data_IF_309636088774
#
_entry.id   IF_309636088774
#
_cell.length_a   1.000
_cell.length_b   1.000
_cell.length_c   1.000
_cell.angle_alpha   90.00
_cell.angle_beta   90.00
_cell.angle_gamma   90.00
#
_symmetry.space_group_name_H-M   'P 1'
#
loop_
_entity.id
_entity.type
_entity.pdbx_description
1 polymer ?
#
# COMPACT_ATOMS: atom_id res chain seq x y z
N UNK A 1 -9.35 -9.21 36.21
CA UNK A 1 -8.58 -9.24 34.68
C UNK A 1 -7.80 -9.19 34.69
N UNK A 2 -7.37 -10.63 34.06
CA UNK A 2 -6.18 -11.29 33.87
C UNK A 2 -6.10 -10.63 32.12
N UNK A 3 -4.69 -10.69 31.87
CA UNK A 3 -3.97 -9.82 30.59
C UNK A 3 -3.04 -10.79 30.29
N UNK A 4 -3.25 -11.33 28.86
CA UNK A 4 -1.93 -11.92 28.30
C UNK A 4 -1.96 -11.31 26.85
N UNK A 5 -0.48 -11.62 26.44
CA UNK A 5 -0.07 -11.56 25.15
C UNK A 5 -0.71 -12.45 23.91
N UNK A 6 -1.34 -11.74 23.18
CA UNK A 6 -1.94 -12.79 22.15
C UNK A 6 -0.77 -13.24 20.97
N UNK A 7 -0.32 -14.60 20.71
CA UNK A 7 0.70 -15.06 20.23
C UNK A 7 -0.30 -16.22 18.80
N UNK A 8 0.81 -15.95 17.98
CA UNK A 8 0.00 -16.88 16.67
C UNK A 8 -0.20 -16.35 15.74
N UNK A 9 -1.81 -16.76 15.01
CA UNK A 9 -2.36 -16.44 14.20
C UNK A 9 -3.26 -15.53 14.84
N UNK A 10 -3.16 -14.14 14.98
CA UNK A 10 -3.90 -12.77 15.33
C UNK A 10 -5.20 -12.55 14.60
N UNK A 11 -4.88 -12.96 13.42
CA UNK A 11 -6.16 -13.03 12.54
C UNK A 11 -7.76 -13.54 12.99
N UNK A 12 -7.58 -15.35 13.07
CA UNK A 12 -8.40 -15.80 13.32
C UNK A 12 -8.61 -15.34 14.54
N UNK A 13 -7.61 -15.13 15.71
CA UNK A 13 -8.04 -15.22 17.24
C UNK A 13 -8.44 -14.32 17.16
N UNK A 14 -8.33 -12.27 16.67
CA UNK A 14 -8.89 -11.59 17.18
C UNK A 14 -10.00 -11.25 16.46
N UNK A 15 -9.97 -11.82 15.14
CA UNK A 15 -11.35 -10.95 13.97
C UNK A 15 -13.00 -11.90 13.43
N UNK A 16 -12.22 -13.32 14.16
CA UNK A 16 -13.42 -14.19 13.25
C UNK A 16 -15.01 -13.67 14.15
N UNK A 17 -15.76 -13.28 12.72
CA UNK A 17 -17.17 -13.08 13.26
C UNK A 17 -17.93 -14.75 14.03
N UNK A 18 -19.09 -14.13 14.74
CA UNK A 18 -19.86 -15.31 14.84
C UNK A 18 -20.44 -16.00 14.18
N UNK A 19 -21.67 -16.49 13.88
CA UNK A 19 -21.74 -17.39 13.19
C UNK A 19 -23.56 -16.41 13.03
N UNK A 20 -23.89 -16.22 13.85
CA UNK A 20 -24.86 -14.61 14.32
C UNK A 20 -24.76 -14.13 14.63
N UNK A 21 -24.47 -12.67 13.39
CA UNK A 21 -23.67 -11.14 13.37
C UNK A 21 -24.61 -10.35 14.35
N UNK A 22 -25.99 -10.86 14.74
CA UNK A 22 -26.94 -10.31 15.39
C UNK A 22 -27.22 -10.48 16.47
N UNK A 23 -27.18 -11.93 17.25
CA UNK A 23 -27.41 -12.31 18.41
C UNK A 23 -25.99 -13.00 19.00
N UNK A 24 -25.09 -13.72 18.14
CA UNK A 24 -23.71 -14.14 19.14
C UNK A 24 -24.33 -16.39 19.17
N UNK A 25 -23.54 -16.77 19.95
CA UNK A 25 -22.78 -16.62 20.84
C UNK A 25 -21.64 -15.66 19.69
N UNK A 26 -20.77 -15.10 20.27
CA UNK A 26 -19.21 -14.72 20.00
C UNK A 26 -18.07 -16.04 19.95
N UNK A 27 -17.83 -15.99 18.24
CA UNK A 27 -16.85 -17.03 17.87
C UNK A 27 -14.94 -17.11 18.54
N UNK A 28 -14.65 -15.74 19.17
CA UNK A 28 -13.22 -14.96 19.81
C UNK A 28 -13.55 -15.19 21.51
N UNK A 29 -12.46 -15.73 21.76
CA UNK A 29 -12.05 -16.08 23.53
C UNK A 29 -11.17 -14.57 23.85
N UNK A 30 -12.12 -13.57 24.34
CA UNK A 30 -11.66 -12.56 24.62
C UNK A 30 -12.67 -11.15 25.09
N UNK A 31 -12.88 -10.50 26.25
CA UNK A 31 -13.88 -9.90 26.66
C UNK A 31 -13.29 -8.37 26.13
N UNK A 32 -12.06 -8.06 25.97
CA UNK A 32 -11.45 -6.91 25.98
C UNK A 32 -10.00 -6.87 25.04
N UNK A 33 -9.82 -6.15 23.81
CA UNK A 33 -8.98 -6.42 23.15
C UNK A 33 -8.06 -4.72 22.72
N UNK A 34 -6.39 -4.89 22.71
CA UNK A 34 -5.93 -4.22 22.60
C UNK A 34 -5.35 -4.56 21.25
N UNK A 35 -5.69 -3.47 19.86
CA UNK A 35 -5.14 -4.09 18.53
C UNK A 35 -5.17 -2.59 17.49
N UNK A 36 -4.62 -2.71 16.61
CA UNK A 36 -4.74 -1.77 15.71
C UNK A 36 -5.48 -2.09 14.24
N UNK A 37 -5.51 -0.72 13.15
CA UNK A 37 -6.02 -0.59 12.19
C UNK A 37 -5.06 -0.39 11.52
N UNK A 38 -4.51 -0.73 10.77
CA UNK A 38 -3.83 -0.26 9.34
C UNK A 38 -5.25 -0.24 8.38
N UNK A 39 -5.49 1.13 7.88
CA UNK A 39 -6.29 1.58 6.75
C UNK A 39 -5.79 2.42 5.81
N UNK A 40 -5.80 1.76 4.44
CA UNK A 40 -5.02 2.90 3.36
C UNK A 40 -6.39 3.74 3.05
N UNK A 41 -7.78 3.37 3.22
CA UNK A 41 -8.82 4.32 3.41
C UNK A 41 -9.61 4.26 3.91
N UNK A 42 -10.66 5.41 4.48
CA UNK A 42 -11.64 5.38 5.64
C UNK A 42 -12.46 4.24 5.02
N UNK A 43 -13.00 4.49 3.99
CA UNK A 43 -13.88 2.79 3.74
C UNK A 43 -13.56 1.52 4.56
N UNK A 44 -12.23 1.95 4.30
CA UNK A 44 -11.36 0.31 4.52
C UNK A 44 -11.61 0.15 6.10
N UNK A 45 -11.55 1.65 6.64
CA UNK A 45 -10.92 1.47 8.21
C UNK A 45 -12.42 0.88 8.40
N UNK A 46 -13.99 1.54 8.07
CA UNK A 46 -15.20 1.76 8.91
C UNK A 46 -16.18 0.56 8.03
N UNK A 47 -15.85 0.11 6.84
CA UNK A 47 -16.15 -1.64 6.42
C UNK A 47 -16.44 -2.69 7.36
N UNK A 48 -15.00 -2.37 8.10
CA UNK A 48 -14.73 -3.77 9.27
C UNK A 48 -15.99 -3.68 10.36
N UNK A 49 -17.00 -2.51 10.88
CA UNK A 49 -17.44 -2.18 11.52
C UNK A 49 -18.61 -2.95 11.19
N UNK A 50 -19.29 -3.31 9.95
CA UNK A 50 -20.37 -3.94 9.33
C UNK A 50 -21.00 -4.94 10.16
N UNK A 51 -21.98 -5.18 10.00
CA UNK A 51 -22.93 -6.37 10.03
C UNK A 51 -22.12 -7.42 9.50
N UNK A 52 -21.71 -8.73 9.85
CA UNK A 52 -21.20 -9.54 9.28
C UNK A 52 -19.94 -9.49 8.48
N UNK A 53 -19.20 -8.69 9.03
CA UNK A 53 -18.14 -8.23 8.11
C UNK A 53 -16.85 -9.04 8.46
N UNK A 54 -16.33 -10.20 7.77
CA UNK A 54 -15.02 -11.18 8.24
C UNK A 54 -14.13 -10.37 8.99
N UNK A 55 -13.85 -9.53 9.77
CA UNK A 55 -13.29 -8.61 10.50
C UNK A 55 -14.01 -8.20 11.72
N UNK A 56 -15.37 -8.34 11.85
CA UNK A 56 -16.26 -7.72 12.89
C UNK A 56 -16.55 -9.01 13.73
N UNK A 57 -15.61 -9.53 14.62
CA UNK A 57 -15.94 -9.68 15.97
C UNK A 57 -16.68 -9.63 17.32
N UNK A 58 -16.84 -8.85 17.22
CA UNK A 58 -17.08 -7.91 18.88
C UNK A 58 -18.33 -6.71 18.72
N UNK A 59 -19.39 -6.37 17.69
CA UNK A 59 -19.91 -5.54 17.91
C UNK A 59 -20.88 -6.24 16.30
N UNK A 60 -22.01 -6.57 17.37
CA UNK A 60 -23.37 -6.80 16.76
C UNK A 60 -23.81 -6.43 15.51
N UNK A 61 -24.49 -6.60 14.32
CA UNK A 61 -25.08 -6.16 13.22
C UNK A 61 -26.08 -4.73 13.89
N UNK A 62 -25.58 -3.36 14.05
CA UNK A 62 -26.32 -2.09 14.32
C UNK A 62 -26.90 -1.98 12.87
N UNK A 63 -28.56 -1.84 12.51
CA UNK A 63 -29.02 -1.35 11.73
C UNK A 63 -28.58 -0.25 10.81
N UNK A 64 -27.97 1.16 12.21
CA UNK A 64 -27.66 2.33 11.75
C UNK A 64 -26.28 2.59 11.12
N UNK A 65 -25.67 1.60 11.80
CA UNK A 65 -24.40 1.55 11.42
C UNK A 65 -24.32 1.35 10.36
N UNK A 66 -25.00 0.30 9.69
CA UNK A 66 -24.48 0.01 8.39
C UNK A 66 -25.14 0.48 7.42
N UNK A 67 -26.53 1.30 7.77
CA UNK A 67 -27.20 2.14 6.98
C UNK A 67 -25.80 3.29 6.42
N UNK A 68 -25.18 4.21 7.47
CA UNK A 68 -24.27 5.08 7.30
C UNK A 68 -22.94 4.76 6.32
N UNK A 69 -22.49 2.84 7.20
CA UNK A 69 -21.29 2.42 5.77
C UNK A 69 -21.86 2.12 4.67
N UNK A 70 -23.01 1.98 4.49
CA UNK A 70 -24.06 2.33 3.08
C UNK A 70 -23.38 3.57 2.37
N UNK A 71 -23.99 4.16 2.94
CA UNK A 71 -23.53 6.06 2.52
C UNK A 71 -22.21 6.59 2.15
N UNK A 72 -21.31 6.08 2.70
CA UNK A 72 -19.74 6.16 2.62
C UNK A 72 -20.06 5.72 1.35
N UNK A 73 -20.21 4.54 1.18
CA UNK A 73 -19.64 3.25 -0.02
C UNK A 73 -20.35 3.60 -1.48
N UNK A 74 -21.52 4.84 -1.12
CA UNK A 74 -22.44 4.60 -2.29
C UNK A 74 -22.73 5.71 -3.81
N UNK A 75 -20.89 6.26 -3.15
CA UNK A 75 -20.98 7.66 -4.29
C UNK A 75 -19.10 7.84 -4.22
N UNK A 76 -19.18 8.26 -5.34
CA UNK A 76 -17.38 8.94 -5.87
C UNK A 76 -17.22 9.79 -5.39
N UNK A 77 -18.31 11.04 -5.30
CA UNK A 77 -18.08 12.46 -5.59
C UNK A 77 -17.34 12.64 -3.95
N UNK A 78 -16.24 13.24 -3.69
CA UNK A 78 -16.02 14.01 -2.82
C UNK A 78 -16.18 14.90 -1.48
N UNK A 79 -17.63 15.56 -2.12
CA UNK A 79 -18.20 16.13 -1.10
C UNK A 79 -19.26 15.50 -0.43
N UNK A 80 -19.76 14.64 -1.20
CA UNK A 80 -20.39 13.77 -0.72
C UNK A 80 -19.98 12.28 0.49
N UNK A 81 -19.12 12.53 0.03
CA UNK A 81 -18.65 11.23 0.75
C UNK A 81 -18.04 11.83 1.94
N UNK A 82 -17.30 13.22 2.19
CA UNK A 82 -17.06 13.99 3.53
C UNK A 82 -18.47 14.32 4.49
N UNK A 83 -19.67 14.73 3.88
CA UNK A 83 -20.93 14.53 4.82
C UNK A 83 -21.22 12.96 5.29
N UNK A 84 -21.31 12.39 4.24
CA UNK A 84 -21.30 10.90 4.73
C UNK A 84 -20.40 10.61 6.11
N UNK A 85 -19.16 10.34 5.84
CA UNK A 85 -18.56 10.42 7.21
C UNK A 85 -18.53 11.28 7.96
N UNK A 86 -18.87 12.17 8.14
CA UNK A 86 -18.90 13.20 9.19
C UNK A 86 -20.40 12.94 9.76
N UNK A 87 -21.48 12.43 8.78
CA UNK A 87 -22.49 11.72 9.86
C UNK A 87 -21.97 10.22 10.24
N UNK A 88 -21.38 9.49 10.34
CA UNK A 88 -21.16 8.38 10.78
C UNK A 88 -19.88 8.34 11.77
N UNK A 89 -18.98 9.48 11.90
CA UNK A 89 -17.98 9.77 12.85
C UNK A 89 -18.78 10.40 14.19
N UNK A 90 -20.15 10.75 13.81
CA UNK A 90 -21.07 11.65 14.76
C UNK A 90 -21.51 10.56 15.75
N UNK A 91 -21.56 9.27 14.66
CA UNK A 91 -22.90 8.46 15.42
C UNK A 91 -21.64 7.48 15.81
N UNK A 92 -20.48 6.76 15.35
CA UNK A 92 -19.69 5.98 16.08
C UNK A 92 -19.01 6.93 17.65
N UNK A 93 -19.10 8.08 17.82
CA UNK A 93 -18.88 8.63 19.04
C UNK A 93 -19.63 8.93 19.99
N UNK A 94 -21.28 8.20 19.47
CA UNK A 94 -21.91 7.88 20.40
C UNK A 94 -21.86 6.29 20.77
N UNK A 95 -21.75 5.52 19.93
CA UNK A 95 -22.27 3.89 19.76
C UNK A 95 -20.74 3.09 19.65
N UNK A 96 -19.43 3.94 20.06
CA UNK A 96 -18.14 3.69 20.10
C UNK A 96 -17.89 2.16 20.02
N UNK A 97 -18.25 1.49 18.66
CA UNK A 97 -18.09 0.44 17.99
C UNK A 97 -16.48 -0.23 18.29
N UNK A 98 -15.60 0.60 18.76
CA UNK A 98 -14.04 0.56 18.64
C UNK A 98 -13.58 2.08 19.61
N UNK A 99 -12.72 2.01 20.36
CA UNK A 99 -12.02 3.42 21.12
C UNK A 99 -10.67 4.01 20.86
N UNK A 100 -10.86 4.41 19.61
CA UNK A 100 -9.43 5.07 19.30
C UNK A 100 -8.70 5.84 20.08
N UNK A 101 -7.55 5.64 20.15
CA UNK A 101 -6.40 5.38 21.31
C UNK A 101 -5.16 6.44 20.57
N UNK A 102 -4.75 6.40 19.92
CA UNK A 102 -3.70 7.21 19.14
C UNK A 102 -3.25 6.29 17.56
N UNK A 103 -3.05 7.39 16.93
CA UNK A 103 -2.41 6.89 15.24
C UNK A 103 -0.76 6.10 16.23
N UNK A 104 -0.18 5.58 15.68
CA UNK A 104 1.19 4.95 15.70
C UNK A 104 1.83 5.76 15.17
N UNK A 105 2.89 5.99 15.83
CA UNK A 105 3.84 6.94 15.41
C UNK A 105 4.95 6.36 14.44
N UNK A 106 5.60 6.52 13.32
CA UNK A 106 6.27 6.49 12.60
C UNK A 106 7.62 7.38 12.42
N UNK A 107 8.93 6.92 12.33
CA UNK A 107 10.04 7.63 11.78
C UNK A 107 10.67 7.51 11.11
N UNK A 108 11.23 8.65 10.21
CA UNK A 108 12.29 8.92 9.26
C UNK A 108 13.44 9.59 9.80
N UNK A 109 14.13 8.46 8.85
CA UNK A 109 15.62 8.87 8.99
C UNK A 109 16.07 9.85 7.87
N UNK A 110 16.48 10.86 8.09
CA UNK A 110 17.02 11.87 6.60
C UNK A 110 18.73 12.20 7.20
N UNK A 111 19.27 11.93 6.76
CA UNK A 111 20.78 12.31 6.35
C UNK A 111 20.76 14.36 6.06
N UNK A 112 21.97 14.71 7.08
CA UNK A 112 22.21 16.32 6.71
C UNK A 112 22.70 16.27 4.92
N UNK A 113 23.20 15.10 4.27
CA UNK A 113 23.26 15.01 3.19
C UNK A 113 22.30 15.36 1.81
N UNK A 114 20.89 14.71 2.80
CA UNK A 114 19.91 15.03 1.59
C UNK A 114 19.28 16.52 1.27
N UNK A 115 19.38 16.49 0.46
CA UNK A 115 18.72 17.73 -0.05
C UNK A 115 17.15 17.86 -0.70
N UNK A 116 15.90 17.64 -0.04
CA UNK A 116 14.67 17.20 -0.76
C UNK A 116 13.65 18.44 -1.58
N UNK A 117 14.50 19.89 -1.90
CA UNK A 117 13.81 20.83 -2.10
C UNK A 117 13.12 21.15 -1.79
N UNK A 118 12.81 21.29 -0.67
CA UNK A 118 10.85 21.23 -0.19
C UNK A 118 9.88 20.43 -0.41
N UNK A 119 10.39 19.24 -1.35
CA UNK A 119 9.39 18.43 -1.10
C UNK A 119 8.44 17.74 0.15
N UNK A 120 7.20 17.64 0.42
CA UNK A 120 6.86 17.55 1.59
C UNK A 120 6.81 15.87 1.60
N UNK A 121 6.57 15.47 3.16
CA UNK A 121 6.31 14.09 3.35
C UNK A 121 5.87 13.57 3.71
N UNK A 122 5.30 12.55 3.54
CA UNK A 122 3.60 11.96 3.29
C UNK A 122 4.03 10.28 4.02
N UNK A 123 3.05 10.45 4.26
CA UNK A 123 2.30 8.89 4.91
C UNK A 123 3.43 7.57 4.14
N UNK A 124 4.70 7.15 4.71
CA UNK A 124 5.49 6.22 4.11
C UNK A 124 5.15 5.05 3.90
N UNK A 125 4.25 4.40 4.48
CA UNK A 125 3.51 3.46 5.09
C UNK A 125 2.91 3.25 3.41
N UNK A 126 3.02 3.79 2.68
CA UNK A 126 2.09 4.05 1.57
C UNK A 126 2.87 4.88 0.17
N UNK A 127 2.13 4.50 -1.16
CA UNK A 127 2.91 4.77 -2.25
C UNK A 127 2.31 6.56 -2.56
N UNK A 128 3.23 7.40 -2.17
CA UNK A 128 3.00 8.71 -2.77
C UNK A 128 4.00 9.41 -3.76
N UNK A 129 3.67 10.67 -4.23
CA UNK A 129 5.18 10.80 -5.15
C UNK A 129 5.80 11.77 -4.31
N UNK A 130 6.97 10.51 -4.31
CA UNK A 130 8.05 10.86 -3.74
C UNK A 130 9.04 11.81 -4.46
N UNK A 131 8.99 12.32 -5.31
CA UNK A 131 9.88 12.91 -6.65
C UNK A 131 11.02 12.78 -6.29
N UNK A 132 11.56 11.68 -5.82
CA UNK A 132 13.06 11.26 -5.86
C UNK A 132 14.05 11.90 -6.99
N UNK A 133 13.51 11.91 -8.06
CA UNK A 133 14.24 12.35 -9.32
C UNK A 133 14.86 14.07 -9.18
N UNK A 134 14.08 14.68 -8.09
CA UNK A 134 14.71 16.45 -8.00
C UNK A 134 15.68 15.96 -6.50
N UNK A 135 15.92 15.07 -5.97
CA UNK A 135 16.06 15.19 -4.81
C UNK A 135 17.88 15.25 -5.15
N UNK A 136 18.67 16.14 -4.41
CA UNK A 136 19.65 16.20 -4.33
C UNK A 136 20.53 15.10 -3.40
N UNK A 137 21.43 14.90 -3.69
CA UNK A 137 22.68 14.52 -2.37
C UNK A 137 23.74 14.86 -2.13
N UNK A 138 24.69 15.16 -1.20
CA UNK A 138 25.94 15.43 -1.04
C UNK A 138 26.97 14.63 -1.25
N UNK A 139 28.17 14.88 -2.32
CA UNK A 139 29.07 13.53 -2.08
C UNK A 139 28.88 12.95 -1.23
N UNK A 140 29.31 12.00 -1.19
CA UNK A 140 29.69 10.52 0.04
C UNK A 140 31.52 10.77 0.28
N UNK A 141 32.09 10.21 0.96
CA UNK A 141 33.77 10.34 1.38
C UNK A 141 34.51 9.86 -0.01
N UNK A 142 33.92 9.57 -0.70
CA UNK A 142 34.47 8.91 -2.17
C UNK A 142 34.65 10.19 -3.36
N UNK A 143 33.40 10.95 -3.23
CA UNK A 143 32.90 12.07 -3.77
C UNK A 143 32.16 11.26 -4.87
N UNK A 144 31.24 10.72 -4.20
CA UNK A 144 30.15 9.78 -5.51
C UNK A 144 28.71 10.25 -4.69
N UNK A 145 27.94 10.58 -5.82
CA UNK A 145 26.17 11.42 -5.12
C UNK A 145 25.52 9.48 -5.11
N UNK A 146 26.23 8.75 -4.08
CA UNK A 146 25.22 7.35 -3.94
C UNK A 146 24.60 7.89 -2.32
N UNK A 147 23.13 7.79 -2.11
CA UNK A 147 21.90 7.67 -1.28
C UNK A 147 21.98 6.33 -0.59
N UNK A 148 21.96 6.13 0.76
CA UNK A 148 22.38 4.93 1.16
C UNK A 148 20.61 4.74 1.81
N UNK A 149 20.15 3.48 2.20
CA UNK A 149 19.14 3.20 2.26
C UNK A 149 18.74 1.65 3.28
N UNK A 150 17.63 1.83 4.16
CA UNK A 150 17.54 0.40 4.81
C UNK A 150 16.25 -0.65 3.76
N UNK A 151 15.92 -1.84 3.70
CA UNK A 151 14.94 -2.02 3.32
C UNK A 151 15.48 -3.38 1.81
N UNK A 152 17.04 -3.72 1.62
CA UNK A 152 17.20 -4.63 1.04
C UNK A 152 17.01 -5.71 0.74
N UNK A 153 16.93 -6.66 -0.10
CA UNK A 153 16.15 -7.63 0.09
C UNK A 153 17.26 -9.42 0.77
N UNK A 154 16.48 -9.77 1.86
CA UNK A 154 16.98 -10.88 2.40
C UNK A 154 17.17 -11.80 1.42
N UNK A 155 15.77 -12.52 1.04
CA UNK A 155 16.12 -13.49 0.15
C UNK A 155 15.24 -13.77 -1.33
N UNK A 156 14.57 -12.61 -1.48
CA UNK A 156 13.61 -12.14 -2.99
C UNK A 156 13.46 -10.52 -2.46
N UNK A 157 12.69 -9.91 -3.70
CA UNK A 157 11.92 -8.75 -3.21
C UNK A 157 10.59 -9.35 -3.47
N UNK A 158 9.87 -8.91 -2.32
CA UNK A 158 8.34 -9.14 -2.22
C UNK A 158 7.63 -8.55 -3.46
N UNK A 159 6.75 -8.92 -3.67
CA UNK A 159 5.62 -8.60 -4.67
C UNK A 159 4.94 -7.44 -4.14
N UNK A 160 4.50 -6.75 -5.04
CA UNK A 160 3.62 -5.21 -4.84
C UNK A 160 2.15 -5.96 -4.50
N UNK A 161 1.66 -6.82 -4.61
CA UNK A 161 0.23 -7.43 -4.71
C UNK A 161 0.13 -7.76 -3.72
N UNK A 162 0.76 -7.67 -2.25
CA UNK A 162 0.75 -8.32 -0.85
C UNK A 162 0.36 -6.71 -0.04
N UNK A 163 1.27 -5.81 -0.63
CA UNK A 163 1.58 -4.71 0.15
C UNK A 163 1.84 -3.51 -1.26
N UNK A 164 1.56 -2.59 -1.36
CA UNK A 164 1.75 -1.81 -2.66
C UNK A 164 2.67 -0.40 -2.32
N UNK A 165 2.92 -0.37 -1.71
CA UNK A 165 4.64 0.37 -1.15
C UNK A 165 5.24 0.39 0.48
N UNK A 166 4.67 -0.33 0.69
CA UNK A 166 5.45 0.05 2.65
C UNK A 166 6.50 0.28 2.70
N UNK A 167 6.66 1.13 3.60
CA UNK A 167 7.97 1.92 4.49
C UNK A 167 9.18 0.52 4.37
N UNK A 168 9.06 -0.52 4.40
CA UNK A 168 10.30 -1.26 4.37
C UNK A 168 10.52 -1.92 2.79
N UNK A 169 9.71 -1.43 1.81
CA UNK A 169 10.01 -1.87 0.65
C UNK A 169 10.35 -0.73 -0.36
N UNK A 170 11.24 0.25 0.23
CA UNK A 170 10.99 1.72 -0.66
C UNK A 170 11.70 1.06 -2.41
N UNK A 171 12.39 0.16 -2.58
CA UNK A 171 12.49 -0.60 -3.93
C UNK A 171 11.15 -0.33 -4.66
N UNK A 172 9.89 -0.63 -4.27
CA UNK A 172 8.48 -0.39 -4.91
C UNK A 172 8.58 0.82 -5.11
N UNK A 173 9.33 1.89 -4.86
CA UNK A 173 9.14 3.80 -5.14
C UNK A 173 9.83 3.83 -5.71
N UNK A 174 11.29 2.75 -6.02
CA UNK A 174 12.41 2.94 -7.20
C UNK A 174 12.24 2.55 -8.22
N UNK A 175 11.86 0.98 -8.12
CA UNK A 175 11.70 0.14 -9.68
C UNK A 175 10.44 0.30 -10.02
N UNK A 176 9.33 0.44 -9.58
CA UNK A 176 7.76 0.74 -10.15
C UNK A 176 6.99 1.43 -9.87
N UNK A 177 6.31 1.96 -11.42
CA UNK A 177 5.85 3.35 -11.47
C UNK A 177 3.77 2.44 -11.20
N UNK A 178 2.90 3.39 -10.92
CA UNK A 178 1.63 3.10 -10.87
C UNK A 178 1.37 4.04 -12.05
N UNK A 179 -0.36 3.71 -12.43
CA UNK A 179 -0.97 4.43 -13.49
C UNK A 179 -1.00 5.46 -12.78
N UNK A 180 -1.25 6.10 -11.87
CA UNK A 180 -1.51 7.56 -11.53
C UNK A 180 -0.54 7.75 -9.60
N UNK A 181 -0.75 8.49 -9.56
CA UNK A 181 -0.09 8.83 -7.88
C UNK A 181 -0.76 9.74 -6.97
N UNK A 182 -0.77 9.04 -6.11
CA UNK A 182 -0.77 10.09 -4.76
C UNK A 182 -0.22 11.39 -4.33
N UNK A 183 -0.48 12.29 -3.93
CA UNK A 183 0.63 13.18 -2.95
C UNK A 183 0.15 13.34 -1.49
N UNK A 184 1.30 13.84 -0.99
CA UNK A 184 1.79 13.64 0.04
C UNK A 184 0.77 13.16 1.33
N UNK A 185 -0.44 13.44 1.30
CA UNK A 185 -1.92 13.50 2.15
C UNK A 185 -2.47 12.60 1.08
N UNK A 186 -1.50 10.96 0.88
CA UNK A 186 -2.59 9.99 -0.03
C UNK A 186 -3.48 10.17 -0.83
N UNK A 187 -3.95 11.80 -1.43
CA UNK A 187 -5.10 12.03 -2.73
C UNK A 187 -4.53 11.70 -3.95
N UNK A 188 -5.04 11.06 -4.79
CA UNK A 188 -4.80 10.64 -6.23
C UNK A 188 -5.13 12.10 -7.02
N UNK A 189 -3.51 12.41 -7.32
CA UNK A 189 -3.59 13.71 -7.72
C UNK A 189 -3.53 14.06 -9.09
N UNK A 190 -2.57 12.93 -10.18
CA UNK A 190 -2.10 12.86 -11.43
C UNK A 190 -1.69 11.77 -11.73
N UNK A 191 -1.28 11.96 -13.46
CA UNK A 191 -1.00 10.87 -13.75
C UNK A 191 0.59 10.28 -13.68
N UNK A 192 1.14 9.15 -13.71
CA UNK A 192 2.39 8.89 -13.57
C UNK A 192 2.49 8.30 -15.03
N UNK A 193 2.63 6.53 -15.42
CA UNK A 193 2.63 5.28 -16.29
C UNK A 193 1.30 6.27 -17.24
N UNK A 194 0.29 6.58 -16.74
CA UNK A 194 -1.01 7.38 -17.42
C UNK A 194 -0.42 8.64 -17.95
N UNK A 195 -0.70 9.66 -18.76
CA UNK A 195 0.14 10.99 -18.80
C UNK A 195 -1.68 11.56 -17.96
N UNK A 196 -2.31 11.22 -18.49
CA UNK A 196 -3.92 11.70 -17.71
C UNK A 196 -4.59 10.36 -17.17
N UNK A 197 -6.23 10.65 -16.81
CA UNK A 197 -7.20 9.76 -16.46
C UNK A 197 -8.38 10.70 -16.58
N UNK A 198 -9.36 10.08 -16.78
CA UNK A 198 -10.78 11.02 -16.87
C UNK A 198 -11.71 9.55 -15.83
N UNK A 199 -12.35 10.18 -15.17
CA UNK A 199 -13.77 9.51 -14.11
C UNK A 199 -14.94 9.69 -14.69
N UNK A 200 -15.89 9.03 -15.29
CA UNK A 200 -17.22 9.17 -15.01
C UNK A 200 -18.29 9.64 -14.66
N UNK A 201 -19.58 10.21 -14.77
CA UNK A 201 -20.75 10.94 -13.55
C UNK A 201 -20.53 9.50 -13.06
N UNK A 202 -20.69 9.53 -12.02
CA UNK A 202 -20.92 8.13 -10.56
C UNK A 202 -19.85 6.77 -10.80
N UNK A 203 -19.18 7.37 -11.53
CA UNK A 203 -17.51 6.64 -11.05
C UNK A 203 -17.67 4.86 -11.47
N UNK A 204 -18.82 4.42 -12.46
CA UNK A 204 -18.55 3.49 -12.56
C UNK A 204 -17.79 3.21 -14.22
N UNK A 205 -16.71 3.97 -14.70
CA UNK A 205 -15.94 4.02 -15.44
C UNK A 205 -14.57 4.55 -15.56
N UNK A 206 -13.65 3.86 -15.45
CA UNK A 206 -12.39 5.24 -15.32
C UNK A 206 -11.14 4.52 -16.59
N UNK A 207 -10.74 5.86 -17.09
CA UNK A 207 -10.22 5.78 -18.52
C UNK A 207 -8.76 6.01 -18.20
N UNK A 208 -7.92 5.51 -18.63
CA UNK A 208 -6.26 5.96 -18.78
C UNK A 208 -6.09 5.99 -19.90
N UNK A 209 -5.56 6.93 -20.56
CA UNK A 209 -4.71 7.50 -21.24
C UNK A 209 -2.81 6.90 -21.14
N UNK A 210 -2.42 6.15 -21.75
CA UNK A 210 -0.76 5.35 -21.08
C UNK A 210 0.01 6.94 -22.07
N UNK A 211 1.12 6.76 -21.74
CA UNK A 211 1.60 7.91 -22.02
C UNK A 211 2.68 7.10 -22.85
N UNK A 212 3.18 7.79 -23.96
CA UNK A 212 3.64 7.20 -25.03
C UNK A 212 5.28 7.39 -24.81
N UNK A 213 5.83 6.74 -25.62
CA UNK A 213 7.41 6.33 -25.40
C UNK A 213 7.98 5.85 -24.09
N UNK A 214 7.62 5.61 -23.14
CA UNK A 214 7.65 4.72 -22.14
C UNK A 214 8.32 3.45 -22.39
N UNK A 215 9.39 2.60 -21.25
CA UNK A 215 9.45 1.65 -21.45
C UNK A 215 9.49 0.68 -19.83
N UNK A 216 9.85 -0.22 -20.08
CA UNK A 216 10.67 -1.25 -18.98
C UNK A 216 11.80 -1.01 -18.75
N UNK A 217 12.38 -1.18 -17.61
CA UNK A 217 14.50 -1.07 -17.27
C UNK A 217 14.71 -2.00 -18.36
N UNK A 218 14.49 -3.16 -19.07
CA UNK A 218 14.93 -3.61 -19.87
C UNK A 218 14.58 -3.41 -21.34
N UNK A 219 14.06 -2.05 -21.82
CA UNK A 219 13.90 -1.08 -22.91
C UNK A 219 12.81 -2.09 -23.43
N UNK A 220 11.64 -2.47 -23.13
CA UNK A 220 11.07 -3.16 -23.47
C UNK A 220 9.70 -1.81 -23.72
N UNK A 221 9.21 -1.42 -24.43
CA UNK A 221 7.90 -0.28 -24.39
C UNK A 221 6.47 -0.92 -23.52
N UNK A 222 6.09 -0.32 -22.81
CA UNK A 222 5.10 -0.08 -21.78
C UNK A 222 3.76 0.28 -22.34
N UNK A 223 3.25 -0.78 -22.91
CA UNK A 223 1.41 -0.52 -23.42
C UNK A 223 -0.07 -1.01 -22.56
N UNK A 224 -0.59 -0.48 -22.86
CA UNK A 224 -2.42 -0.58 -22.58
C UNK A 224 -2.34 -2.43 -22.28
N UNK A 225 -1.77 -3.30 -22.97
CA UNK A 225 -1.51 -4.56 -22.57
C UNK A 225 -0.92 -5.58 -21.64
N UNK A 226 -0.05 -4.04 -21.13
CA UNK A 226 0.57 -4.51 -19.67
C UNK A 226 -0.15 -4.42 -18.59
N UNK A 227 -0.88 -3.05 -18.60
CA UNK A 227 -1.65 -3.00 -17.45
C UNK A 227 -3.43 -3.91 -17.69
N UNK A 228 -3.99 -4.40 -18.52
CA UNK A 228 -4.52 -5.29 -18.59
C UNK A 228 -4.25 -6.42 -18.29
N UNK A 229 -3.05 -6.77 -18.40
CA UNK A 229 -2.53 -8.40 -18.20
C UNK A 229 -2.52 -7.78 -16.72
N UNK A 230 -2.26 -6.80 -15.81
CA UNK A 230 -1.33 -7.17 -14.15
C UNK A 230 -2.83 -6.90 -13.66
N UNK A 231 -4.12 -6.30 -14.25
CA UNK A 231 -5.01 -6.48 -13.34
C UNK A 231 -5.64 -7.97 -13.80
N UNK A 232 -6.26 -8.73 -14.69
CA UNK A 232 -6.40 -9.83 -14.69
C UNK A 232 -5.35 -10.63 -13.97
N UNK A 233 -4.02 -10.89 -13.53
CA UNK A 233 -2.90 -11.34 -13.25
C UNK A 233 -3.08 -11.22 -11.07
N UNK A 234 -3.65 -10.33 -11.02
CA UNK A 234 -3.68 -9.72 -9.59
C UNK A 234 -5.06 -10.37 -9.33
N UNK A 235 -5.97 -10.15 -10.21
CA UNK A 235 -7.63 -11.21 -9.84
C UNK A 235 -7.50 -12.71 -9.33
N UNK A 236 -6.56 -13.03 -9.56
CA UNK A 236 -6.18 -14.32 -9.70
C UNK A 236 -4.89 -15.05 -8.75
N UNK A 237 -4.04 -13.84 -7.86
CA UNK A 237 -3.06 -13.94 -7.04
C UNK A 237 -3.90 -14.02 -5.58
N UNK A 238 -3.66 -15.35 -5.05
CA UNK A 238 -4.73 -15.35 -3.40
C UNK A 238 -3.89 -14.48 -2.42
N UNK A 239 -2.80 -14.21 -2.05
CA UNK A 239 -2.26 -12.84 -1.45
C UNK A 239 -2.35 -11.79 -1.92
N UNK A 240 -3.29 -11.42 -2.95
CA UNK A 240 -3.97 -10.26 -3.15
C UNK A 240 -4.88 -9.43 -2.11
N UNK A 241 -3.59 -7.92 -1.81
CA UNK A 241 -4.55 -7.44 -0.70
C UNK A 241 -5.74 -7.36 -0.81
N UNK A 242 -6.69 -7.35 0.42
CA UNK A 242 -7.86 -6.86 0.04
C UNK A 242 -8.45 -5.73 -0.55
N UNK A 243 -7.97 -4.46 -0.69
CA UNK A 243 -8.19 -3.13 -1.40
C UNK A 243 -8.28 -3.77 -2.71
N UNK A 244 -7.26 -4.00 -3.11
CA UNK A 244 -6.77 -4.51 -4.89
C UNK A 244 -7.70 -4.89 -5.21
N UNK A 245 -7.77 -6.32 -4.20
CA UNK A 245 -9.25 -7.03 -4.65
C UNK A 245 -10.23 -6.86 -4.69
N UNK A 246 -10.23 -6.37 -3.77
CA UNK A 246 -12.51 -5.75 -4.03
C UNK A 246 -12.60 -4.39 -4.86
N UNK A 247 -11.67 -3.74 -5.57
CA UNK A 247 -11.34 -3.14 -6.47
C UNK A 247 -11.63 -3.54 -7.76
N UNK A 248 -11.00 -4.86 -8.14
CA UNK A 248 -10.39 -5.61 -9.03
C UNK A 248 -11.84 -6.84 -8.87
N UNK A 249 -12.27 -7.23 -7.99
CA UNK A 249 -14.45 -7.97 -7.54
C UNK A 249 -15.27 -6.67 -8.41
N UNK A 250 -14.98 -6.11 -7.97
CA UNK A 250 -16.44 -4.23 -8.74
C UNK A 250 -16.06 -4.50 -10.06
N UNK A 251 -15.16 -4.69 -10.98
CA UNK A 251 -15.24 -4.62 -12.77
C UNK A 251 -16.43 -5.88 -13.20
N UNK A 252 -16.78 -5.59 -14.34
CA UNK A 252 -18.05 -6.39 -15.44
C UNK A 252 -16.30 -7.30 -15.21
N UNK A 253 -17.63 -8.41 -14.91
CA UNK A 253 -17.37 -10.23 -15.57
C UNK A 253 -16.16 -10.20 -14.94
N UNK A 254 -15.75 -9.77 -13.82
CA UNK A 254 -14.91 -10.47 -12.67
C UNK A 254 -15.36 -12.07 -12.46
N UNK A 255 -16.37 -12.22 -11.87
CA UNK A 255 -16.91 -13.62 -11.39
C UNK A 255 -16.11 -14.58 -12.86
N UNK A 256 -16.98 -14.22 -14.08
CA UNK A 256 -16.98 -15.48 -14.98
C UNK A 256 -14.82 -15.34 -15.15
N UNK A 257 -14.41 -14.53 -15.12
CA UNK A 257 -12.73 -14.58 -15.44
C UNK A 257 -12.21 -15.91 -14.00
N UNK A 258 -12.34 -15.23 -13.07
CA UNK A 258 -11.85 -16.16 -11.86
C UNK A 258 -12.70 -17.48 -11.46
N UNK A 259 -13.83 -17.82 -11.92
CA UNK A 259 -14.60 -18.76 -12.28
C UNK A 259 -13.96 -19.97 -13.47
N UNK A 260 -12.75 -19.28 -14.34
CA UNK A 260 -12.51 -19.60 -15.56
C UNK A 260 -13.55 -20.19 -16.21
N UNK A 261 -14.54 -18.81 -17.19
CA UNK A 261 -15.45 -19.08 -18.00
C UNK A 261 -15.46 -17.74 -19.28
N UNK A 262 -14.41 -16.70 -18.84
CA UNK A 262 -13.44 -15.85 -19.57
C UNK A 262 -12.39 -16.09 -19.79
N UNK A 263 -12.01 -15.71 -20.56
CA UNK A 263 -10.33 -15.16 -21.11
C UNK A 263 -9.81 -13.96 -20.21
N UNK A 264 -10.63 -13.26 -19.85
CA UNK A 264 -10.08 -12.55 -19.60
C UNK A 264 -11.18 -11.30 -18.79
N UNK A 265 -11.21 -10.23 -18.10
CA UNK A 265 -11.90 -9.56 -17.36
C UNK A 265 -12.73 -8.46 -18.52
N UNK A 266 -13.61 -8.55 -19.00
CA UNK A 266 -14.72 -8.02 -19.48
C UNK A 266 -14.83 -6.41 -19.34
N UNK A 267 -14.58 -5.71 -18.50
CA UNK A 267 -14.52 -4.14 -18.34
C UNK A 267 -13.05 -3.80 -18.38
N UNK A 268 -11.94 -4.57 -18.33
CA UNK A 268 -11.07 -4.27 -19.01
C UNK A 268 -10.73 -3.85 -20.41
N UNK A 269 -10.63 -2.95 -21.01
CA UNK A 269 -10.83 -2.71 -22.55
C UNK A 269 -9.75 -1.63 -22.70
N UNK A 270 -9.16 -2.14 -23.85
CA UNK A 270 -8.04 -1.44 -25.02
C UNK A 270 -8.08 -0.54 -25.95
N UNK A 271 -8.52 0.57 -25.71
CA UNK A 271 -8.57 1.11 -26.93
C UNK A 271 -7.46 2.38 -27.42
N UNK A 272 -6.66 1.69 -28.58
CA UNK A 272 -5.45 2.56 -28.68
C UNK A 272 -4.58 2.92 -27.73
N UNK A 273 -4.29 3.48 -27.57
CA UNK A 273 -3.19 3.79 -25.84
C UNK A 273 -3.80 3.95 -24.63
N UNK A 274 -5.66 3.89 -24.87
CA UNK A 274 -6.39 4.25 -23.69
C UNK A 274 -6.62 3.00 -23.01
N UNK A 275 -6.48 2.56 -21.92
CA UNK A 275 -7.05 0.91 -20.50
C UNK A 275 -8.69 2.14 -20.47
N UNK A 276 -9.58 1.38 -20.08
CA UNK A 276 -11.22 1.89 -19.81
C UNK A 276 -11.03 0.75 -19.01
N UNK A 277 -11.82 1.15 -17.56
CA UNK A 277 -12.33 0.06 -16.73
C UNK A 277 -13.34 0.71 -16.36
N UNK A 278 -14.68 -0.39 -16.56
CA UNK A 278 -15.84 -0.49 -16.55
C UNK A 278 -16.54 -1.39 -15.62
N UNK A 279 -17.10 -0.67 -14.06
CA UNK A 279 -17.38 -1.22 -13.18
C UNK A 279 -18.77 -1.89 -13.01
N UNK A 280 -18.94 -3.06 -12.76
CA UNK A 280 -20.41 -3.02 -12.23
C UNK A 280 -20.90 -2.90 -10.95
N UNK A 281 -20.21 -2.61 -9.96
CA UNK A 281 -20.36 -1.99 -8.51
C UNK A 281 -19.46 -0.82 -8.28
N UNK A 282 -19.82 0.07 -8.11
CA UNK A 282 -19.46 0.98 -7.75
C UNK A 282 -18.29 0.79 -6.32
N UNK A 283 -16.74 0.91 -6.78
CA UNK A 283 -15.69 1.58 -5.70
C UNK A 283 -15.18 2.62 -5.74
N UNK A 284 -15.47 3.75 -4.36
CA UNK A 284 -15.25 4.70 -4.19
C UNK A 284 -13.88 4.74 -3.85
N UNK A 285 -12.87 3.76 -3.94
CA UNK A 285 -11.37 3.75 -3.71
C UNK A 285 -10.53 3.16 -4.96
N UNK A 286 -11.40 3.11 -5.85
CA UNK A 286 -11.03 2.67 -7.30
C UNK A 286 -9.60 4.10 -7.98
N UNK A 287 -9.75 4.64 -7.80
CA UNK A 287 -8.25 5.14 -7.52
C UNK A 287 -7.04 5.35 -6.99
N UNK A 288 -7.47 5.41 -5.85
CA UNK A 288 -6.12 4.69 -4.48
C UNK A 288 -5.84 3.65 -5.01
N UNK A 289 -6.38 2.41 -5.31
CA UNK A 289 -5.53 1.09 -5.72
C UNK A 289 -5.13 1.98 -7.36
N UNK A 290 -5.33 2.42 -8.35
CA UNK A 290 -4.68 2.80 -9.53
C UNK A 290 -3.23 3.72 -8.97
N UNK A 291 -3.16 4.12 -7.62
CA UNK A 291 -2.41 5.20 -7.33
C UNK A 291 -1.46 3.97 -6.04
N UNK A 292 -1.62 2.82 -5.96
CA UNK A 292 -0.85 1.96 -4.85
C UNK A 292 -0.46 1.28 -5.65
N UNK A 293 -0.93 0.11 -6.39
CA UNK A 293 -0.69 -1.22 -7.70
C UNK A 293 -0.05 -1.10 -8.48
N UNK A 294 1.25 -0.95 -8.56
CA UNK A 294 1.85 -0.68 -10.36
C UNK A 294 1.75 -1.77 -11.27
N UNK A 295 1.22 -1.93 -12.31
CA UNK A 295 1.59 -2.26 -13.31
C UNK A 295 2.65 -3.09 -13.68
N UNK A 296 2.83 -4.22 -14.17
CA UNK A 296 3.91 -5.56 -14.39
C UNK A 296 3.73 -5.56 -15.66
N UNK A 297 5.29 -6.26 -15.97
CA UNK A 297 5.58 -6.66 -17.21
C UNK A 297 5.39 -7.80 -17.48
N UNK A 298 4.09 -7.97 -18.82
CA UNK A 298 3.46 -8.83 -19.63
C UNK A 298 4.26 -10.16 -19.78
N UNK A 299 5.54 -9.61 -20.18
CA UNK A 299 6.55 -10.45 -21.05
C UNK A 299 6.73 -11.09 -20.52
N UNK A 300 7.66 -10.90 -19.06
CA UNK A 300 7.88 -11.50 -18.03
C UNK A 300 7.27 -12.33 -17.13
N UNK A 301 5.70 -11.70 -17.01
CA UNK A 301 5.31 -12.86 -16.40
C UNK A 301 3.77 -13.41 -16.29
N UNK A 302 3.70 -13.16 -17.61
CA UNK A 302 2.47 -13.59 -18.50
C UNK A 302 2.29 -15.20 -18.46
N UNK A 303 3.76 -15.67 -18.56
CA UNK A 303 4.00 -17.54 -18.19
C UNK A 303 3.78 -18.47 -16.64
N UNK A 304 4.14 -17.09 -15.70
CA UNK A 304 3.78 -17.17 -14.07
C UNK A 304 2.56 -17.70 -13.94
N UNK A 305 2.51 -19.12 -12.76
CA UNK A 305 1.12 -19.28 -11.81
C UNK A 305 0.75 -18.07 -11.34
N UNK A 306 -0.29 -17.45 -11.57
CA UNK A 306 -0.87 -16.51 -10.42
C UNK A 306 -0.54 -17.02 -8.55
N UNK A 307 -0.71 -18.67 -8.49
CA UNK A 307 -0.68 -19.10 -7.47
C UNK A 307 0.57 -19.20 -6.84
N UNK A 308 1.79 -19.04 -8.16
CA UNK A 308 2.87 -19.34 -7.07
C UNK A 308 3.84 -17.77 -7.55
N UNK A 309 3.28 -16.90 -7.78
CA UNK A 309 3.48 -15.70 -8.08
C UNK A 309 4.93 -15.04 -6.97
N UNK A 310 4.65 -15.08 -6.19
CA UNK A 310 5.55 -14.52 -5.48
C UNK A 310 6.89 -15.48 -5.42
N UNK A 311 6.87 -16.66 -5.77
CA UNK A 311 7.82 -17.58 -5.96
C UNK A 311 8.86 -17.27 -7.55
N UNK A 312 8.09 -16.86 -8.11
CA UNK A 312 8.72 -16.30 -9.60
C UNK A 312 10.07 -15.82 -9.42
N UNK A 313 11.25 -16.64 -10.45
CA UNK A 313 12.49 -16.38 -10.44
C UNK A 313 12.31 -15.20 -10.71
N UNK A 314 11.61 -13.95 -11.15
CA UNK A 314 11.06 -12.36 -11.69
C UNK A 314 11.59 -12.18 -10.38
N UNK A 315 11.42 -12.49 -8.89
CA UNK A 315 11.74 -11.60 -7.72
C UNK A 315 12.53 -11.41 -6.86
N UNK A 316 14.03 -12.58 -7.87
CA UNK A 316 14.98 -12.33 -7.11
C UNK A 316 15.79 -11.06 -8.26
N UNK A 317 15.40 -10.35 -9.16
CA UNK A 317 16.35 -9.22 -9.94
C UNK A 317 14.94 -8.64 -10.95
N UNK A 318 14.41 -8.35 -10.40
CA UNK A 318 12.85 -7.47 -11.03
C UNK A 318 12.69 -6.45 -11.93
N UNK A 319 12.49 -6.30 -12.84
CA UNK A 319 12.61 -4.93 -14.17
C UNK A 319 11.20 -4.25 -14.16
N UNK A 320 11.38 -3.09 -13.84
CA UNK A 320 10.16 -1.85 -13.35
C UNK A 320 10.43 -1.10 -14.72
N UNK A 321 9.12 -0.13 -13.84
CA UNK A 321 9.46 0.82 -14.95
C UNK A 321 9.40 1.94 -14.05
N UNK A 322 9.91 2.38 -12.86
CA UNK A 322 10.51 3.49 -12.22
C UNK A 322 11.60 4.59 -12.65
N UNK A 323 12.01 5.47 -11.53
CA UNK A 323 12.78 6.32 -12.15
C UNK A 323 14.37 5.31 -12.08
N UNK A 324 14.46 4.37 -11.09
CA UNK A 324 15.53 3.67 -10.73
C UNK A 324 15.63 2.20 -11.24
N UNK A 325 16.47 1.73 -11.65
CA UNK A 325 16.55 0.42 -11.88
C UNK A 325 17.57 -0.42 -11.55
N UNK A 326 17.70 -1.83 -11.03
CA UNK A 326 18.65 -2.67 -10.47
C UNK A 326 20.05 -2.44 -10.97
N UNK A 327 21.02 -2.18 -10.56
CA UNK A 327 22.36 -2.61 -11.33
C UNK A 327 22.86 -4.23 -10.57
N UNK A 328 23.00 -3.82 -9.66
CA UNK A 328 23.56 -5.27 -8.60
C UNK A 328 22.52 -5.51 -7.62
N UNK A 329 22.76 -6.62 -7.63
CA UNK A 329 21.86 -7.59 -6.29
C UNK A 329 22.71 -8.44 -5.28
N UNK A 330 23.14 -8.62 -4.47
CA UNK A 330 23.47 -9.34 -3.54
C UNK A 330 22.36 -9.85 -2.48
N UNK A 331 21.73 -10.97 -2.42
CA UNK A 331 20.60 -11.05 -1.29
C UNK A 331 21.29 -11.31 0.11
N UNK A 332 21.00 -10.70 1.13
CA UNK A 332 20.98 -11.07 2.20
C UNK A 332 22.47 -9.98 3.03
N UNK A 333 22.94 -8.88 1.81
CA UNK A 333 24.00 -8.13 1.94
C UNK A 333 23.98 -6.93 1.32
N UNK A 334 23.14 -6.50 -0.08
CA UNK A 334 22.91 -5.49 -0.55
C UNK A 334 21.80 -5.16 -2.18
N UNK A 335 21.54 -3.88 -2.55
CA UNK A 335 21.19 -4.39 -3.58
C UNK A 335 21.76 -2.46 -4.00
N UNK A 336 21.96 -2.60 -4.82
CA UNK A 336 22.11 -0.97 -5.82
C UNK A 336 21.40 -1.00 -6.99
N UNK A 337 20.76 0.37 -7.09
CA UNK A 337 20.02 1.02 -8.00
C UNK A 337 20.69 2.04 -8.37
N UNK A 338 20.83 2.15 -10.23
CA UNK A 338 20.94 3.31 -10.83
C UNK A 338 20.32 4.12 -11.74
N UNK A 339 20.23 5.12 -12.13
CA UNK A 339 19.35 6.07 -12.15
C UNK A 339 18.78 5.70 -13.52
N UNK A 340 17.87 5.56 -14.20
CA UNK A 340 17.18 5.37 -15.64
C UNK A 340 17.52 5.84 -16.79
N UNK A 341 18.27 6.25 -16.67
CA UNK A 341 18.67 7.30 -18.49
C UNK A 341 17.47 7.73 -19.38
N UNK A 342 16.58 6.45 -19.60
CA UNK A 342 15.91 6.34 -20.24
C UNK A 342 13.82 6.44 -19.37
N UNK A 343 14.40 7.55 -18.64
CA UNK A 343 12.92 7.15 -17.73
C UNK A 343 12.30 8.56 -17.73
N UNK A 344 11.16 8.29 -17.74
CA UNK A 344 9.71 9.89 -18.61
C UNK A 344 9.87 11.05 -17.87
N UNK A 345 10.23 11.02 -16.65
CA UNK A 345 10.55 12.10 -16.00
C UNK A 345 11.81 12.09 -15.45
N UNK A 346 12.49 13.22 -15.84
CA UNK A 346 14.08 13.32 -15.46
C UNK A 346 14.03 13.89 -14.29
N UNK A 347 13.49 14.05 -14.00
CA UNK A 347 13.68 15.27 -12.87
C UNK A 347 14.83 16.50 -12.15
N UNK A 348 15.42 16.80 -11.80
CA UNK A 348 16.42 17.65 -11.62
C UNK A 348 17.78 17.61 -10.59
N UNK A 349 17.05 16.58 -9.92
CA UNK A 349 18.11 16.18 -9.10
C UNK A 349 19.73 15.72 -9.45
N UNK A 350 20.33 15.24 -8.16
CA UNK A 350 21.48 14.67 -8.55
C UNK A 350 21.74 13.37 -8.23
N UNK A 351 21.24 12.75 -7.58
CA UNK A 351 21.31 11.07 -7.11
C UNK A 351 21.47 10.44 -8.13
N UNK A 352 22.94 9.74 -8.01
CA UNK A 352 23.52 9.30 -9.17
C UNK A 352 22.87 7.64 -8.84
N UNK A 353 22.98 6.98 -7.62
CA UNK A 353 23.03 5.62 -7.41
C UNK A 353 22.32 5.71 -6.27
N UNK A 354 21.39 4.54 -5.48
CA UNK A 354 21.01 3.78 -4.59
C UNK A 354 20.96 2.69 -3.74
N UNK A 355 21.52 2.61 -2.61
CA UNK A 355 22.48 1.53 -1.96
C UNK A 355 21.44 0.88 -1.19
N UNK A 356 20.50 -0.23 -0.96
CA UNK A 356 19.83 -0.48 0.31
C UNK A 356 20.70 -1.66 1.02
N UNK A 357 20.43 -1.86 2.13
CA UNK A 357 21.15 -2.89 2.95
C UNK A 357 19.76 -3.86 3.52
N UNK A 358 19.97 -4.98 3.71
CA UNK A 358 18.85 -5.51 4.13
C UNK A 358 18.84 -5.19 6.22
N UNK A 359 18.42 -4.36 6.11
CA UNK A 359 17.60 -3.90 7.50
C UNK A 359 16.20 -3.82 7.62
N UNK A 360 15.63 -4.61 8.15
CA UNK A 360 14.24 -4.43 8.73
C UNK A 360 13.88 -3.59 9.51
N UNK A 361 12.54 -3.13 10.04
CA UNK A 361 11.68 -2.61 11.33
C UNK A 361 11.86 -3.68 12.32
N UNK A 362 12.39 -2.52 13.62
CA UNK A 362 13.09 -3.12 14.73
C UNK A 362 14.11 -4.06 14.56
N UNK A 363 15.15 -4.36 13.25
CA UNK A 363 16.19 -5.01 13.11
C UNK A 363 16.96 -3.80 13.70
N UNK A 364 18.71 -3.98 14.99
CA UNK A 364 19.36 -3.77 15.45
C UNK A 364 20.29 -2.85 14.41
N UNK A 365 20.06 -4.04 13.22
CA UNK A 365 21.28 -3.21 12.10
C UNK A 365 20.92 -2.08 11.43
N UNK A 366 19.73 -1.49 11.19
CA UNK A 366 19.38 -0.43 10.79
C UNK A 366 20.30 0.86 11.89
N UNK A 367 20.33 0.72 13.17
CA UNK A 367 21.23 1.81 13.89
C UNK A 367 22.58 1.57 13.63
N UNK A 368 23.12 0.45 13.29
CA UNK A 368 24.34 0.06 13.10
C UNK A 368 24.52 0.77 11.88
N UNK A 369 23.69 0.79 10.79
CA UNK A 369 24.07 0.93 9.54
C UNK A 369 24.24 2.58 9.42
N UNK A 370 22.82 3.13 10.31
CA UNK A 370 23.34 4.91 10.54
C UNK A 370 23.96 5.51 11.10
N UNK A 371 24.75 4.65 12.29
CA UNK A 371 26.05 5.10 12.70
C UNK A 371 26.98 4.99 12.00
N UNK A 372 27.31 3.76 10.93
CA UNK A 372 28.21 3.97 10.03
C UNK A 372 28.24 4.88 8.43
N UNK A 373 26.98 5.29 8.90
CA UNK A 373 27.20 6.25 7.53
C UNK A 373 26.52 5.89 6.72
N UNK A 374 25.60 4.55 6.44
CA UNK A 374 24.69 3.85 5.57
C UNK A 374 23.68 3.56 5.46
N UNK A 375 23.29 4.69 6.19
CA UNK A 375 21.39 5.41 6.34
C UNK A 375 21.56 6.66 5.84
N UNK A 376 21.11 7.29 4.29
CA UNK A 376 20.91 8.82 4.02
C UNK A 376 19.07 9.06 4.23
N UNK A 377 18.59 7.79 4.22
CA UNK A 377 16.80 8.02 3.81
C UNK A 377 16.47 6.54 4.53
N UNK A 378 15.59 6.64 5.48
CA UNK A 378 14.88 5.05 6.16
C UNK A 378 14.02 5.05 6.99
N UNK A 379 13.45 4.30 7.40
CA UNK A 379 11.81 4.25 7.93
C UNK A 379 12.23 3.35 9.21
N UNK A 380 11.56 3.59 10.41
CA UNK A 380 11.55 2.75 11.32
C UNK A 380 10.13 3.15 12.16
N UNK A 381 9.19 2.06 12.81
CA UNK A 381 8.40 2.82 13.93
C UNK A 381 9.08 2.06 15.07
N UNK A 382 9.97 1.51 15.34
CA UNK A 382 10.76 1.13 16.82
C UNK A 382 10.97 2.37 17.59
N UNK A 383 10.24 2.85 18.48
CA UNK A 383 10.37 3.62 19.27
C UNK A 383 12.17 3.76 19.53
N UNK A 384 12.70 2.54 20.29
CA UNK A 384 14.12 2.57 20.46
C UNK A 384 14.63 2.58 19.71
N UNK A 385 14.93 2.53 18.62
CA UNK A 385 15.45 2.57 17.12
C UNK A 385 15.39 3.80 16.81
N UNK A 386 14.59 4.89 16.97
CA UNK A 386 14.05 6.13 17.41
C UNK A 386 14.75 6.98 17.86
N UNK A 387 14.93 6.89 19.33
CA UNK A 387 15.99 7.16 20.50
C UNK A 387 17.35 6.94 19.90
N UNK A 388 17.98 6.06 19.71
CA UNK A 388 18.82 5.51 19.56
C UNK A 388 19.80 6.29 17.87
N UNK A 389 18.86 6.47 16.99
CA UNK A 389 19.16 7.10 15.75
C UNK A 389 19.13 8.52 15.85
N UNK A 390 18.26 9.04 16.88
CA UNK A 390 17.86 10.90 17.49
C UNK A 390 19.47 10.81 17.78
N UNK A 391 20.15 10.30 18.63
CA UNK A 391 21.15 10.56 19.14
C UNK A 391 22.66 10.74 17.90
N UNK A 392 22.32 10.14 16.95
CA UNK A 392 23.53 10.03 15.56
C UNK A 392 23.54 11.71 14.73
N UNK A 393 24.77 12.25 14.97
CA UNK A 393 24.84 13.62 14.57
C UNK A 393 24.75 14.01 13.04
N UNK A 394 24.85 13.02 12.30
CA UNK A 394 24.61 13.66 11.12
C UNK A 394 23.11 12.83 10.36
N UNK A 395 22.28 12.66 11.00
CA UNK A 395 20.89 12.49 10.53
C UNK A 395 20.11 13.73 11.37
N UNK A 396 18.66 13.26 11.19
CA UNK A 396 18.03 13.83 11.47
C UNK A 396 16.42 12.86 11.72
N UNK A 397 16.05 12.87 12.86
CA UNK A 397 14.24 12.12 12.91
C UNK A 397 13.27 12.84 12.63
N UNK A 398 12.13 12.57 11.55
CA UNK A 398 10.77 13.28 11.37
C UNK A 398 10.14 12.26 12.10
N UNK A 399 9.04 12.63 12.61
CA UNK A 399 8.03 11.72 13.04
C UNK A 399 6.90 12.11 12.33
N UNK A 400 6.34 11.26 12.12
CA UNK A 400 4.93 11.27 11.65
C UNK A 400 3.74 9.93 12.24
N UNK A 401 2.16 10.74 11.88
CA UNK A 401 1.27 10.06 12.44
C UNK A 401 0.77 9.14 10.89
N UNK A 402 0.86 7.58 11.58
CA UNK A 402 0.72 6.56 10.64
C UNK A 402 -0.91 6.59 9.99
N UNK A 403 -1.32 5.90 9.45
CA UNK A 403 -2.63 5.63 9.58
C UNK A 403 -2.62 3.87 9.56
N UNK A 404 -2.77 4.08 11.01
CA UNK A 404 -2.20 2.60 11.63
C UNK A 404 -2.75 3.24 12.90
N UNK A 405 -4.19 2.80 13.60
CA UNK A 405 -5.22 3.28 14.31
C UNK A 405 -4.69 2.40 16.02
N UNK A 406 -4.44 2.79 16.80
CA UNK A 406 -4.41 1.84 17.95
C UNK A 406 -5.86 2.03 18.63
N UNK A 407 -6.47 0.85 18.80
CA UNK A 407 -7.60 0.71 19.38
C UNK A 407 -8.13 -0.20 20.75
N UNK A 408 -8.58 0.21 21.71
CA UNK A 408 -9.82 -0.78 22.69
C UNK A 408 -10.79 -0.85 21.95
N UNK A 409 -11.25 -2.65 21.77
CA UNK A 409 -12.31 -3.18 21.82
C UNK A 409 -12.74 -3.92 23.05
N UNK A 410 -13.94 -3.55 23.05
CA UNK A 410 -14.93 -4.47 23.65
C UNK A 410 -15.96 -5.41 22.97
N UNK A 411 -15.54 -6.73 23.88
CA UNK A 411 -16.38 -7.87 23.15
C UNK A 411 -18.25 -7.71 23.68
N UNK A 412 -18.93 -7.18 22.88
CA UNK A 412 -20.45 -7.03 22.74
C UNK A 412 -21.60 -7.99 22.83
N UNK A 413 -20.73 -9.15 22.09
CA UNK A 413 -21.79 -10.70 22.13
C UNK A 413 -21.57 -11.05 23.10
N UNK A 414 -22.73 -11.54 23.38
CA UNK A 414 -22.70 -12.90 24.14
C UNK A 414 -21.91 -13.96 24.46
N UNK A 415 -20.96 -14.54 25.04
CA UNK A 415 -20.10 -15.72 25.11
C UNK A 415 -21.10 -17.42 25.13
N UNK A 416 -20.73 -18.02 24.83
CA UNK A 416 -21.06 -19.43 24.51
C UNK A 416 -21.62 -19.58 26.00
N UNK A 417 -21.59 -19.27 27.36
CA UNK A 417 -21.88 -19.89 28.52
C UNK A 417 -23.27 -19.28 28.94
N UNK A 418 -23.31 -17.76 27.77
CA UNK A 418 -24.31 -16.67 28.22
C UNK A 418 -25.86 -16.93 27.81
N UNK A 419 -25.83 -17.72 26.46
CA UNK A 419 -26.97 -18.48 26.00
C UNK A 419 -27.03 -19.46 26.18
#
# INVERSE_FOLDING_TARGET
MEFRKLEGDLTTLLWTPPADPIKGPSAVDWDLAYAGISALTLHEFYNRFKGGASSNSHTPTDPKLDELIDKINSTADPNEQKEAFHELTRYENETLPAIPLYHQQGFLVESKRIDRKGIPYGNEQFAYDWKINDWDIEPDKNGKRIMYTNGGPAQFFEAPFVNPATSTLLYLKLLFDRLIVSDENLTPKKGQLASDYEVSEGGLTIEFTIREGIKWHDGVPITPEDVKFTFEYYAKVPQLNAVALYTISCLEGYEDYVNGKSEGIKGIVIEGNKVIFHFEKLDPNALMTFSQWPPLPKHLLKDTDPLQAQQAAYWQNPIGSGPFKIEEVKMNNYVTYVRWDDYWDKGNGNIEKIQSYPSGESDPNLVVNAEAGRVDYAYTKSIEQASAIEQISHVKLISFDQIYTRLFYVNKFPTKDEL
#
